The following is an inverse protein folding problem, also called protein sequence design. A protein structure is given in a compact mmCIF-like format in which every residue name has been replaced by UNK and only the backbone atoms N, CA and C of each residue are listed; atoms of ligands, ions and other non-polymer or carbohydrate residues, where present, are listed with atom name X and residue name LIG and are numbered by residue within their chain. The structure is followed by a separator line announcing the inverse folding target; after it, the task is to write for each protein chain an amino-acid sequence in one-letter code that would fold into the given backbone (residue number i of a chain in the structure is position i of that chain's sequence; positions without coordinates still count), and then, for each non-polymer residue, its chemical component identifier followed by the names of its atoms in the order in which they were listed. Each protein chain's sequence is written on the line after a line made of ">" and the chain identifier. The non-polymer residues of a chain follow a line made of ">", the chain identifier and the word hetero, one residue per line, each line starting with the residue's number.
data_IF_429204773871
#
_entry.id   IF_429204773871
#
_cell.length_a   1.000
_cell.length_b   1.000
_cell.length_c   1.000
_cell.angle_alpha   90.00
_cell.angle_beta   90.00
_cell.angle_gamma   90.00
#
_symmetry.space_group_name_H-M   'P 1'
#
loop_
_entity.id
_entity.type
_entity.pdbx_description
1 polymer ?
#
# COMPACT_ATOMS: atom_id res chain seq x y z
N UNK A 1 -19.55 -15.50 -90.70
CA UNK A 1 -18.83 -16.49 -90.06
C UNK A 1 -18.39 -15.09 -89.02
N UNK A 2 -17.70 -13.98 -89.46
CA UNK A 2 -17.20 -12.76 -88.74
C UNK A 2 -17.84 -12.37 -87.39
N UNK A 3 -18.89 -12.45 -87.39
CA UNK A 3 -19.71 -11.71 -86.57
C UNK A 3 -20.29 -12.73 -85.36
N UNK A 4 -19.27 -14.05 -85.60
CA UNK A 4 -19.88 -14.82 -84.28
C UNK A 4 -18.82 -15.12 -83.39
N UNK A 5 -17.68 -15.28 -83.98
CA UNK A 5 -16.57 -14.85 -83.31
C UNK A 5 -16.40 -13.42 -82.41
N UNK A 6 -16.54 -12.30 -82.65
CA UNK A 6 -16.94 -11.18 -82.04
C UNK A 6 -17.66 -11.27 -81.04
N UNK A 7 -18.78 -11.48 -81.13
CA UNK A 7 -19.72 -12.19 -79.98
C UNK A 7 -19.42 -12.60 -79.12
N UNK A 8 -18.49 -13.68 -79.43
CA UNK A 8 -17.88 -15.17 -78.24
C UNK A 8 -16.58 -14.12 -77.65
N UNK A 9 -16.10 -13.58 -78.23
CA UNK A 9 -14.62 -12.69 -77.62
C UNK A 9 -15.17 -11.51 -76.43
N UNK A 10 -16.65 -10.90 -77.17
CA UNK A 10 -17.11 -9.86 -76.31
C UNK A 10 -17.69 -10.79 -74.46
N UNK A 11 -18.57 -11.66 -74.57
CA UNK A 11 -19.03 -12.38 -73.90
C UNK A 11 -17.12 -12.71 -72.85
N UNK A 12 -16.63 -13.33 -73.66
CA UNK A 12 -15.15 -14.15 -73.13
C UNK A 12 -14.63 -12.56 -71.81
N UNK A 13 -14.20 -11.67 -73.20
CA UNK A 13 -13.99 -10.43 -71.85
C UNK A 13 -14.71 -9.89 -71.01
N UNK A 14 -16.18 -10.39 -71.16
CA UNK A 14 -16.82 -9.91 -70.07
C UNK A 14 -16.98 -10.71 -68.98
N UNK A 15 -16.75 -11.74 -69.08
CA UNK A 15 -16.35 -12.81 -68.00
C UNK A 15 -15.54 -12.76 -67.15
N UNK A 16 -14.11 -12.57 -68.08
CA UNK A 16 -13.14 -12.32 -67.25
C UNK A 16 -13.08 -11.25 -66.49
N UNK A 17 -13.68 -9.84 -66.77
CA UNK A 17 -13.77 -9.08 -66.17
C UNK A 17 -15.05 -9.40 -64.69
N UNK A 18 -15.90 -9.96 -64.69
CA UNK A 18 -16.98 -10.38 -63.69
C UNK A 18 -16.00 -11.39 -62.87
N UNK A 19 -15.04 -12.33 -63.33
CA UNK A 19 -14.55 -13.15 -62.35
C UNK A 19 -13.46 -12.61 -61.60
N UNK A 20 -12.50 -11.38 -62.40
CA UNK A 20 -12.12 -10.53 -61.67
C UNK A 20 -12.73 -9.49 -60.78
N UNK A 21 -13.36 -9.16 -60.82
CA UNK A 21 -14.34 -8.65 -59.48
C UNK A 21 -14.43 -8.90 -58.81
N UNK A 22 -15.17 -10.98 -58.97
CA UNK A 22 -15.72 -11.29 -58.02
C UNK A 22 -14.23 -11.47 -57.02
N UNK A 23 -13.13 -12.08 -57.59
CA UNK A 23 -11.76 -12.06 -56.90
C UNK A 23 -11.40 -10.66 -56.06
N UNK A 24 -11.77 -9.74 -56.66
CA UNK A 24 -11.27 -8.37 -55.84
C UNK A 24 -12.26 -8.19 -54.67
N UNK A 25 -13.36 -8.36 -55.09
CA UNK A 25 -14.32 -8.32 -53.91
C UNK A 25 -13.69 -9.34 -52.75
N UNK A 26 -13.89 -10.61 -53.17
CA UNK A 26 -13.07 -11.51 -52.00
C UNK A 26 -12.16 -11.17 -51.19
N UNK A 27 -11.09 -10.62 -51.93
CA UNK A 27 -9.62 -9.89 -51.02
C UNK A 27 -10.03 -8.69 -50.18
N UNK A 28 -10.41 -7.97 -50.88
CA UNK A 28 -11.40 -7.23 -50.22
C UNK A 28 -12.36 -7.10 -48.65
N UNK A 29 -13.02 -8.30 -48.93
CA UNK A 29 -13.45 -8.60 -47.92
C UNK A 29 -12.88 -9.46 -46.71
N UNK A 30 -11.54 -10.42 -47.53
CA UNK A 30 -11.26 -11.12 -46.58
C UNK A 30 -9.97 -9.88 -45.65
N UNK A 31 -9.52 -8.90 -46.04
CA UNK A 31 -8.61 -7.79 -45.71
C UNK A 31 -9.27 -7.03 -44.54
N UNK A 32 -10.49 -6.62 -45.27
CA UNK A 32 -11.13 -6.22 -43.97
C UNK A 32 -12.04 -6.88 -42.54
N UNK A 33 -11.92 -8.30 -42.87
CA UNK A 33 -12.29 -9.04 -41.95
C UNK A 33 -11.36 -10.02 -41.18
N UNK A 34 -10.62 -10.20 -41.80
CA UNK A 34 -9.50 -11.41 -41.01
C UNK A 34 -7.82 -10.10 -40.73
N UNK A 35 -7.90 -8.63 -40.54
CA UNK A 35 -7.67 -7.80 -39.90
C UNK A 35 -7.98 -8.00 -38.77
N UNK A 36 -7.18 -8.05 -37.65
CA UNK A 36 -7.26 -7.68 -35.89
C UNK A 36 -7.38 -6.26 -35.61
N UNK A 37 -8.56 -5.39 -36.49
CA UNK A 37 -8.60 -3.98 -35.51
C UNK A 37 -9.13 -4.13 -34.29
N UNK A 38 -8.30 -3.90 -33.48
CA UNK A 38 -9.58 -3.81 -32.18
C UNK A 38 -9.35 -1.94 -31.74
N UNK A 39 -10.19 -1.23 -31.94
CA UNK A 39 -10.12 0.35 -31.78
C UNK A 39 -10.16 0.41 -30.18
N UNK A 40 -10.31 -0.48 -29.60
CA UNK A 40 -10.22 -0.23 -27.60
C UNK A 40 -9.70 -1.38 -27.40
N UNK A 41 -8.52 -1.87 -27.81
CA UNK A 41 -7.41 -2.57 -27.18
C UNK A 41 -7.10 -1.59 -26.13
N UNK A 42 -7.54 -2.10 -24.50
CA UNK A 42 -6.99 -1.15 -23.30
C UNK A 42 -6.25 -2.33 -22.62
N UNK A 43 -5.20 -1.87 -22.44
CA UNK A 43 -3.74 -2.52 -21.59
C UNK A 43 -4.18 -2.49 -20.36
N UNK A 44 -5.01 -3.38 -19.37
CA UNK A 44 -5.23 -3.15 -18.02
C UNK A 44 -3.84 -3.58 -17.22
N UNK A 45 -3.20 -2.66 -16.80
CA UNK A 45 -2.20 -2.68 -16.01
C UNK A 45 -2.99 -3.41 -14.12
N UNK A 46 -1.86 -3.84 -13.82
CA UNK A 46 -2.21 -4.05 -12.18
C UNK A 46 -1.93 -2.93 -11.62
N UNK A 47 -2.88 -2.19 -11.07
CA UNK A 47 -2.14 -0.84 -10.48
C UNK A 47 -2.34 -0.91 -8.97
N UNK A 48 -0.80 -1.15 -8.22
CA UNK A 48 -1.08 -1.12 -6.66
C UNK A 48 -0.58 0.95 -6.15
N UNK A 49 -1.97 1.62 -5.60
CA UNK A 49 -1.44 2.94 -5.15
C UNK A 49 -0.58 2.31 -3.76
N UNK A 50 0.53 3.28 -3.49
CA UNK A 50 0.65 3.17 -1.99
C UNK A 50 0.08 4.45 -1.59
N UNK A 51 -0.34 4.30 -0.40
CA UNK A 51 -0.15 5.22 0.52
C UNK A 51 0.26 5.23 1.44
N UNK A 52 0.81 6.41 2.46
CA UNK A 52 1.46 6.42 3.92
C UNK A 52 0.11 6.14 4.35
N UNK A 53 0.71 5.46 5.87
CA UNK A 53 -0.08 5.02 7.17
C UNK A 53 -0.13 5.99 8.38
N UNK A 54 0.93 7.16 7.71
CA UNK A 54 1.41 7.95 9.29
C UNK A 54 1.37 9.57 8.16
N UNK A 55 1.32 10.30 9.12
CA UNK A 55 1.03 12.29 8.40
C UNK A 55 2.37 12.85 8.78
N UNK A 56 2.95 13.45 7.61
CA UNK A 56 4.14 14.47 7.89
C UNK A 56 5.26 15.16 6.47
N UNK A 57 5.98 15.66 6.97
CA UNK A 57 6.49 15.94 5.85
C UNK A 57 7.61 14.47 5.45
N UNK A 58 7.62 14.90 3.88
CA UNK A 58 8.69 13.82 3.57
C UNK A 58 9.79 14.39 3.25
N UNK A 59 10.74 13.85 4.03
CA UNK A 59 12.07 13.92 3.97
C UNK A 59 13.16 13.28 3.05
N UNK A 60 12.64 12.18 2.07
CA UNK A 60 13.66 11.86 1.16
C UNK A 60 12.68 11.31 0.55
N UNK A 61 12.96 11.40 -0.76
CA UNK A 61 12.53 10.72 -1.74
C UNK A 61 13.95 9.59 -3.05
N UNK A 62 14.41 8.82 -2.71
CA UNK A 62 15.55 8.16 -3.15
C UNK A 62 15.37 7.26 -4.59
N UNK A 63 14.09 7.29 -4.96
CA UNK A 63 13.86 6.75 -6.08
C UNK A 63 13.24 7.64 -7.51
N UNK A 64 13.16 7.26 -8.42
CA UNK A 64 12.71 8.20 -9.64
C UNK A 64 11.09 7.49 -10.13
N UNK A 65 10.27 8.45 -11.01
CA UNK A 65 9.76 7.79 -11.96
C UNK A 65 9.99 7.32 -12.82
N UNK A 66 9.28 6.01 -13.08
CA UNK A 66 9.02 5.16 -13.58
C UNK A 66 10.85 3.99 -13.43
N UNK A 67 11.03 3.87 -12.23
CA UNK A 67 12.18 3.35 -12.07
C UNK A 67 11.91 1.99 -11.45
N UNK A 68 12.06 0.38 -11.80
CA UNK A 68 11.86 -0.84 -11.63
C UNK A 68 12.45 -0.67 -10.09
N UNK A 69 11.82 -1.02 -8.92
CA UNK A 69 11.63 -1.03 -7.41
C UNK A 69 11.29 -2.99 -7.29
N UNK A 70 12.61 -2.77 -6.17
CA UNK A 70 12.36 -4.34 -5.48
C UNK A 70 11.59 -4.56 -4.36
N UNK A 71 11.24 -5.54 -3.79
CA UNK A 71 10.44 -5.60 -2.89
C UNK A 71 11.38 -4.89 -1.37
N UNK A 72 10.81 -4.35 -0.23
CA UNK A 72 11.47 -3.78 1.05
C UNK A 72 12.26 -2.72 0.34
N UNK A 73 12.47 -1.90 -0.80
CA UNK A 73 13.14 -1.05 -1.02
C UNK A 73 12.30 0.15 -0.90
N UNK A 74 13.35 1.07 -0.07
CA UNK A 74 12.78 1.96 0.67
C UNK A 74 11.67 3.50 -0.99
N UNK A 75 10.75 3.56 -0.72
CA UNK A 75 10.10 4.67 -1.74
C UNK A 75 10.35 6.04 -1.55
N UNK A 76 9.85 6.35 -0.27
CA UNK A 76 10.41 7.60 0.49
C UNK A 76 10.12 7.47 2.07
N UNK A 77 10.72 8.77 2.83
CA UNK A 77 10.60 8.39 4.38
C UNK A 77 9.73 9.75 4.66
N UNK A 78 8.84 9.90 5.84
CA UNK A 78 8.42 10.74 6.58
C UNK A 78 9.03 11.18 7.58
N UNK A 79 8.95 12.53 8.26
CA UNK A 79 9.79 13.38 9.34
C UNK A 79 10.12 12.06 10.32
N UNK A 80 11.10 10.87 10.29
CA UNK A 80 11.31 10.11 11.26
C UNK A 80 11.42 10.90 13.06
N UNK A 81 11.99 12.17 12.87
CA UNK A 81 12.43 12.33 14.47
C UNK A 81 11.44 12.84 15.53
N UNK A 82 10.21 13.44 14.54
CA UNK A 82 9.13 13.91 15.06
C UNK A 82 8.75 12.34 15.94
N UNK A 83 8.37 11.45 15.35
CA UNK A 83 7.97 9.84 15.49
C UNK A 83 9.45 9.36 16.59
N UNK A 84 10.51 9.75 16.63
CA UNK A 84 11.06 9.39 17.06
C UNK A 84 11.08 9.47 18.76
N UNK A 85 10.59 11.26 18.88
CA UNK A 85 10.50 12.03 19.91
C UNK A 85 9.04 11.37 20.59
N UNK A 86 8.08 10.56 19.76
CA UNK A 86 6.70 10.50 20.49
C UNK A 86 7.10 8.68 20.67
N UNK A 87 8.15 8.07 20.22
CA UNK A 87 8.64 6.77 21.05
C UNK A 87 9.12 6.97 22.30
N UNK A 88 10.07 7.71 22.59
CA UNK A 88 11.12 7.78 23.71
C UNK A 88 9.91 8.74 24.86
N UNK A 89 8.87 9.43 24.62
CA UNK A 89 7.63 9.82 25.14
C UNK A 89 7.08 8.54 25.84
N UNK A 90 6.48 7.85 25.18
CA UNK A 90 5.62 6.20 25.40
C UNK A 90 6.87 5.50 26.24
N UNK A 91 8.18 5.15 26.00
CA UNK A 91 9.38 4.40 26.68
C UNK A 91 9.06 4.82 27.92
N UNK A 92 9.33 6.67 27.95
CA UNK A 92 10.05 7.08 28.98
C UNK A 92 7.95 6.83 30.57
N UNK A 93 7.07 7.00 29.66
CA UNK A 93 5.83 6.92 30.58
C UNK A 93 5.81 5.31 30.77
N UNK A 94 6.31 4.31 30.10
CA UNK A 94 6.44 2.50 30.25
C UNK A 94 7.12 2.73 31.71
N UNK A 95 8.21 3.20 31.96
CA UNK A 95 9.23 3.40 32.90
C UNK A 95 8.67 4.08 34.12
N UNK A 96 7.98 4.84 33.69
CA UNK A 96 7.17 5.63 35.21
C UNK A 96 6.38 4.16 36.02
N UNK A 97 5.10 3.53 35.17
CA UNK A 97 4.35 3.00 35.39
C UNK A 97 4.81 1.82 35.97
N UNK A 98 5.69 1.38 35.71
CA UNK A 98 7.19 -0.41 35.76
C UNK A 98 7.28 0.13 36.71
N UNK A 99 8.11 1.51 37.25
CA UNK A 99 8.56 1.71 38.33
C UNK A 99 7.35 1.57 39.49
N UNK A 100 6.73 2.84 39.29
CA UNK A 100 4.96 2.82 40.25
C UNK A 100 4.34 1.16 40.64
N UNK A 101 4.38 0.34 39.63
CA UNK A 101 4.14 -1.07 40.15
C UNK A 101 4.94 -1.86 41.16
N UNK A 102 5.70 -1.72 40.69
CA UNK A 102 7.07 -2.29 41.52
C UNK A 102 6.96 -1.58 42.66
N UNK A 103 6.60 -0.44 43.19
CA UNK A 103 6.82 0.25 44.59
C UNK A 103 5.02 -0.21 45.05
N UNK A 104 4.13 -0.61 44.14
CA UNK A 104 2.54 -0.49 44.43
C UNK A 104 2.83 -2.38 44.94
N UNK A 105 3.34 -2.78 44.48
CA UNK A 105 3.38 -4.86 44.63
C UNK A 105 4.13 -4.64 45.71
N UNK A 106 4.88 -3.83 46.46
CA UNK A 106 5.73 -4.22 47.62
C UNK A 106 4.79 -3.69 48.29
N UNK A 107 4.51 -2.64 48.72
CA UNK A 107 3.18 -1.69 49.66
C UNK A 107 2.45 -3.11 49.75
N UNK A 108 1.89 -3.43 48.72
CA UNK A 108 0.39 -4.54 49.03
C UNK A 108 1.47 -5.98 49.17
N UNK A 109 2.37 -6.75 49.28
CA UNK A 109 2.79 -7.64 49.57
C UNK A 109 2.93 -7.76 51.41
N UNK A 110 4.22 -5.82 51.78
CA UNK A 110 3.68 -5.99 52.97
C UNK A 110 2.52 -6.16 53.96
N UNK A 111 1.54 -5.44 53.48
CA UNK A 111 -0.23 -4.99 53.96
C UNK A 111 -0.45 -7.02 54.35
N UNK A 112 -0.20 -7.48 53.12
CA UNK A 112 -0.80 -8.62 53.13
C UNK A 112 0.46 -9.85 54.17
N UNK A 113 1.55 -9.82 54.03
CA UNK A 113 2.37 -10.41 54.98
C UNK A 113 1.80 -9.96 56.97
N UNK A 114 1.17 -8.34 56.59
CA UNK A 114 1.12 -8.20 58.39
C UNK A 114 -0.29 -8.86 58.78
N UNK A 115 -1.04 -9.24 57.77
CA UNK A 115 -2.72 -9.78 57.74
C UNK A 115 -3.67 -9.16 58.48
N UNK A 116 -4.89 -9.48 58.50
CA UNK A 116 -5.81 -8.86 59.18
C UNK A 116 -5.35 -8.49 60.66
N UNK A 117 -4.34 -9.25 61.75
CA UNK A 117 -4.36 -9.26 62.98
C UNK A 117 -3.95 -7.56 63.34
N UNK A 118 -2.92 -7.40 62.79
CA UNK A 118 -2.36 -6.08 62.41
C UNK A 118 -3.19 -4.31 61.54
N UNK A 119 -4.01 -5.47 60.47
CA UNK A 119 -4.16 -4.31 59.66
C UNK A 119 -6.33 -4.31 59.27
N UNK A 120 -6.93 -3.56 58.79
CA UNK A 120 -7.83 -4.24 58.74
C UNK A 120 -8.33 -5.29 57.48
N UNK A 121 -8.86 -5.18 56.68
CA UNK A 121 -9.11 -6.35 55.55
C UNK A 121 -9.60 -4.99 54.41
N UNK A 122 -10.26 -4.43 54.99
CA UNK A 122 -10.12 -2.67 53.75
C UNK A 122 -9.28 -2.30 53.67
N UNK A 123 -8.28 -1.94 54.23
CA UNK A 123 -6.90 -1.39 53.98
C UNK A 123 -6.01 -2.15 52.58
N UNK A 124 -5.68 -3.61 53.30
CA UNK A 124 -5.59 -4.76 52.68
C UNK A 124 -6.13 -5.05 50.98
N UNK A 125 -7.42 -4.76 51.04
CA UNK A 125 -8.16 -5.15 49.65
C UNK A 125 -7.85 -3.57 48.48
N UNK A 126 -8.17 -2.45 49.74
CA UNK A 126 -7.81 -1.12 48.83
C UNK A 126 -5.74 -1.04 48.17
N UNK A 127 -5.24 -2.10 49.31
CA UNK A 127 -3.82 -2.09 48.45
C UNK A 127 -4.04 -2.57 46.99
N UNK A 128 -4.45 -4.17 47.25
CA UNK A 128 -4.81 -4.80 46.25
C UNK A 128 -5.57 -4.02 44.91
N UNK A 129 -6.68 -3.00 45.02
CA UNK A 129 -7.48 -2.65 44.23
C UNK A 129 -6.22 -1.69 43.25
N UNK A 130 -5.42 -0.78 44.47
CA UNK A 130 -4.74 0.08 43.94
C UNK A 130 -3.29 -0.33 43.04
N UNK A 131 -2.77 -1.57 43.68
CA UNK A 131 -1.61 -2.24 42.58
C UNK A 131 -2.58 -3.02 41.42
N UNK A 132 -3.47 -3.34 41.29
CA UNK A 132 -4.37 -3.58 40.18
C UNK A 132 -4.61 -2.50 38.95
N UNK A 133 -4.62 -1.26 39.64
CA UNK A 133 -5.14 -0.39 38.83
C UNK A 133 -3.86 0.17 38.34
N UNK A 134 -2.95 0.27 38.62
CA UNK A 134 -1.50 0.93 38.15
C UNK A 134 -0.92 -0.27 37.16
N UNK A 135 -1.33 -1.92 37.56
CA UNK A 135 -0.65 -2.24 36.46
C UNK A 135 -1.96 -2.55 35.17
N UNK A 136 -2.98 -2.27 35.37
CA UNK A 136 -3.99 -1.86 34.03
C UNK A 136 -3.23 -0.44 33.22
N UNK A 137 -2.96 0.53 34.31
CA UNK A 137 -2.38 1.85 34.21
C UNK A 137 -0.25 1.72 33.08
N UNK A 138 0.12 0.50 33.59
CA UNK A 138 1.47 0.07 33.09
C UNK A 138 0.66 -0.68 31.86
N UNK A 139 -0.19 -1.37 31.66
CA UNK A 139 -0.49 -1.88 30.17
C UNK A 139 -1.19 -1.37 28.67
N UNK A 140 -1.81 -0.49 29.56
CA UNK A 140 -1.95 0.93 28.69
C UNK A 140 -0.76 1.98 28.03
N UNK A 141 -0.13 1.98 29.05
CA UNK A 141 1.27 2.54 28.64
C UNK A 141 2.23 1.86 27.41
N UNK A 142 2.54 0.57 27.89
CA UNK A 142 3.15 -0.31 26.88
C UNK A 142 2.36 -0.23 25.80
N UNK A 143 1.19 -0.67 25.51
CA UNK A 143 0.07 -0.51 24.03
C UNK A 143 0.42 0.72 23.41
N UNK A 144 0.38 2.14 24.02
CA UNK A 144 1.17 3.36 23.36
C UNK A 144 2.21 2.81 23.01
N UNK A 145 3.07 2.94 23.76
CA UNK A 145 4.35 2.49 23.15
C UNK A 145 4.68 1.86 21.93
N UNK A 146 3.90 0.39 22.16
CA UNK A 146 3.80 -0.49 20.91
C UNK A 146 2.97 0.47 19.94
N UNK A 147 2.26 1.46 19.98
CA UNK A 147 2.02 1.79 18.65
C UNK A 147 2.96 3.06 18.36
N UNK A 148 3.13 3.70 19.20
CA UNK A 148 4.59 4.78 18.64
C UNK A 148 5.54 3.85 18.25
N UNK A 149 5.71 3.20 18.20
CA UNK A 149 7.15 2.31 17.85
C UNK A 149 6.67 1.84 15.96
N UNK A 150 5.34 1.09 15.90
CA UNK A 150 4.65 0.53 14.51
C UNK A 150 4.73 2.30 14.10
N UNK A 151 3.82 3.52 14.40
CA UNK A 151 3.81 4.69 13.77
C UNK A 151 5.48 5.26 13.03
N UNK A 152 6.49 5.04 14.25
CA UNK A 152 7.90 5.58 13.42
C UNK A 152 8.19 3.84 12.64
N UNK A 153 8.02 2.60 12.03
CA UNK A 153 8.33 2.00 11.60
C UNK A 153 7.33 2.34 10.22
N UNK A 154 6.38 2.94 10.22
CA UNK A 154 5.52 3.52 8.93
C UNK A 154 6.22 4.55 8.18
N UNK A 155 7.18 5.36 8.89
CA UNK A 155 7.63 6.72 8.71
C UNK A 155 8.58 6.07 7.62
N UNK A 156 9.10 5.29 7.09
CA UNK A 156 9.45 4.46 5.64
C UNK A 156 8.85 3.34 5.13
N UNK A 157 8.16 3.98 4.06
CA UNK A 157 7.77 3.31 3.08
C UNK A 157 8.52 2.58 1.90
N UNK A 158 8.08 0.85 2.21
CA UNK A 158 8.97 0.32 1.58
C UNK A 158 8.12 -0.44 0.26
N UNK A 159 8.85 -0.72 -1.12
CA UNK A 159 7.67 -1.14 -2.04
C UNK A 159 7.22 -3.02 -1.43
N UNK A 160 6.14 -3.45 -1.65
CA UNK A 160 5.44 -4.42 -1.25
C UNK A 160 6.23 -5.53 -2.37
N UNK A 161 6.06 -5.13 -3.10
CA UNK A 161 6.90 -6.29 -4.39
C UNK A 161 7.89 -6.06 -5.46
N UNK A 162 7.98 -6.38 -6.38
CA UNK A 162 9.29 -6.05 -7.49
C UNK A 162 8.40 -5.56 -8.48
N UNK A 163 8.38 -4.18 -8.66
CA UNK A 163 6.82 -4.11 -10.11
C UNK A 163 7.91 -2.17 -10.31
N UNK A 164 7.54 -1.51 -11.30
CA UNK A 164 7.70 0.02 -11.83
C UNK A 164 7.39 0.75 -10.95
N UNK A 165 7.54 1.61 -10.38
CA UNK A 165 7.52 2.89 -9.87
C UNK A 165 7.23 3.94 -10.91
N UNK A 166 5.33 4.01 -10.91
CA UNK A 166 4.93 5.29 -11.93
C UNK A 166 4.31 6.35 -11.33
N UNK A 167 4.27 7.47 -11.63
CA UNK A 167 3.09 8.56 -11.14
C UNK A 167 3.49 8.94 -9.70
N UNK A 168 4.91 9.13 -9.13
CA UNK A 168 5.44 9.18 -8.54
C UNK A 168 4.78 10.91 -7.78
N UNK A 169 3.85 11.05 -7.09
CA UNK A 169 3.38 12.31 -7.02
C UNK A 169 3.95 12.66 -5.68
N UNK A 170 5.61 12.83 -5.32
CA UNK A 170 5.77 13.29 -3.91
C UNK A 170 7.06 13.78 -4.02
N UNK A 171 7.51 14.65 -3.45
CA UNK A 171 8.53 15.55 -3.11
C UNK A 171 8.95 15.76 -2.09
N UNK A 172 10.10 15.55 -1.55
CA UNK A 172 11.22 16.13 -0.86
C UNK A 172 10.70 17.90 -0.09
N UNK A 173 10.43 18.06 0.98
CA UNK A 173 9.75 18.93 1.69
C UNK A 173 8.32 18.99 1.68
N UNK A 174 7.42 18.15 0.80
CA UNK A 174 6.08 18.01 0.64
C UNK A 174 5.33 17.58 2.12
N UNK A 175 4.42 18.19 2.41
CA UNK A 175 3.61 17.66 3.10
C UNK A 175 2.31 16.55 2.84
N UNK A 176 2.83 15.31 3.72
CA UNK A 176 1.72 14.31 3.48
C UNK A 176 0.45 13.84 4.08
N UNK A 177 -0.77 13.15 4.09
CA UNK A 177 -1.67 13.29 5.20
C UNK A 177 -1.89 11.77 4.72
N UNK A 178 -2.12 10.98 6.03
CA UNK A 178 -2.52 9.45 5.91
C UNK A 178 -3.86 8.51 4.76
N UNK A 179 -3.33 7.82 3.84
CA UNK A 179 -4.32 7.50 3.08
C UNK A 179 -4.28 7.98 1.23
N UNK A 180 -3.01 9.56 1.69
CA UNK A 180 -2.70 9.95 0.42
C UNK A 180 -2.15 9.34 -0.70
N UNK A 181 -2.49 9.08 -1.60
CA UNK A 181 -1.96 8.09 -3.02
C UNK A 181 -0.84 8.59 -3.14
N UNK A 182 0.59 8.12 -2.81
CA UNK A 182 2.25 8.84 -3.30
C UNK A 182 2.66 8.31 -4.78
N UNK A 183 2.70 6.92 -4.85
CA UNK A 183 3.50 6.03 -6.06
C UNK A 183 2.32 5.19 -6.16
N UNK A 184 2.03 5.23 -7.54
CA UNK A 184 1.66 3.66 -8.13
C UNK A 184 2.16 2.89 -8.81
N UNK A 185 2.42 1.52 -8.56
CA UNK A 185 3.02 0.34 -8.48
C UNK A 185 2.62 -0.44 -9.62
N UNK A 186 3.08 -0.94 -10.74
CA UNK A 186 2.84 -1.73 -11.53
C UNK A 186 3.46 -2.24 -12.16
N UNK A 187 2.51 -3.84 -12.73
CA UNK A 187 3.08 -4.95 -12.87
C UNK A 187 3.42 -5.20 -14.85
N UNK A 188 4.87 -4.96 -14.71
CA UNK A 188 4.92 -5.24 -16.34
C UNK A 188 4.50 -6.56 -16.33
N UNK A 189 3.66 -6.66 -17.34
CA UNK A 189 3.39 -8.35 -17.70
C UNK A 189 3.94 -8.83 -18.92
#
# INVERSE_FOLDING_TARGET
>A
MKNFSIKIIRYAITLILVVLAVIAIFKAWAFYTESPWTRDAKFTADVVSIAPDVTGLITDVPVVDNQLVKKGQVLFKIDQPRYQKALEEAEADVAYYKALAAEKRREAGRRNQLGVQAMSREEIDQSNNVLQTVLHQQAKAEATRDLARLDLERTVIRAPADRWGTNLNVYAGEFITRGSAAVALVQQT
#
